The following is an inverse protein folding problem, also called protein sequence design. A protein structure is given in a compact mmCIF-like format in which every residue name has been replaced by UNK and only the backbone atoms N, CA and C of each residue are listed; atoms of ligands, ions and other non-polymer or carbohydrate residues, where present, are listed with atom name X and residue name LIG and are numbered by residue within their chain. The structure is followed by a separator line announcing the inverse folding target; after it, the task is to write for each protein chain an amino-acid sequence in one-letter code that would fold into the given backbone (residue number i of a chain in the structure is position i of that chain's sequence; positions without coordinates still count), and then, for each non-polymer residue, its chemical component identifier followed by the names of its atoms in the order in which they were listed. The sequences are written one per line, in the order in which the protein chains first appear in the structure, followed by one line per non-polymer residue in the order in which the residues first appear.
data_IF_190129874723
#
_entry.id   IF_190129874723
#
_cell.length_a   1.000
_cell.length_b   1.000
_cell.length_c   1.000
_cell.angle_alpha   90.00
_cell.angle_beta   90.00
_cell.angle_gamma   90.00
#
_symmetry.space_group_name_H-M   'P 1'
#
loop_
_entity.id
_entity.type
_entity.pdbx_description
1 polymer ?
#
# COMPACT_ATOMS: atom_id res chain seq x y z
N UNK A 1 -13.05 -5.21 -14.09
CA UNK A 1 -13.77 -6.11 -13.97
C UNK A 1 -13.63 -7.50 -13.56
N UNK A 2 -12.14 -8.30 -14.67
CA UNK A 2 -11.15 -9.32 -13.69
C UNK A 2 -10.55 -8.95 -12.31
N UNK A 3 -9.77 -7.96 -12.53
CA UNK A 3 -9.09 -7.69 -11.49
C UNK A 3 -9.81 -7.27 -10.65
N UNK A 4 -10.50 -6.53 -10.45
CA UNK A 4 -11.28 -6.21 -8.96
C UNK A 4 -11.80 -7.49 -7.94
N UNK A 5 -12.18 -8.47 -9.00
CA UNK A 5 -12.55 -10.22 -8.15
C UNK A 5 -11.22 -10.81 -8.23
N UNK A 6 -10.03 -10.68 -8.70
CA UNK A 6 -9.02 -11.23 -8.59
C UNK A 6 -8.43 -10.36 -6.89
N UNK A 7 -8.22 -9.01 -7.09
CA UNK A 7 -7.76 -8.37 -5.93
C UNK A 7 -8.55 -8.73 -4.48
N UNK A 8 -9.57 -8.60 -4.61
CA UNK A 8 -10.84 -9.24 -3.58
C UNK A 8 -10.27 -10.55 -3.31
N UNK A 9 -10.14 -11.82 -4.13
CA UNK A 9 -9.61 -12.96 -3.67
C UNK A 9 -8.69 -12.99 -2.98
N UNK A 10 -7.37 -12.41 -3.47
CA UNK A 10 -6.27 -11.99 -2.89
C UNK A 10 -6.34 -11.67 -1.99
N UNK A 11 -7.07 -10.08 -1.13
CA UNK A 11 -7.30 -10.10 -0.47
C UNK A 11 -7.82 -10.64 1.19
N UNK A 12 -8.75 -11.73 0.60
CA UNK A 12 -9.68 -12.38 1.28
C UNK A 12 -8.56 -13.72 1.68
N UNK A 13 -7.85 -14.50 0.82
CA UNK A 13 -6.68 -15.31 1.29
C UNK A 13 -5.77 -14.68 2.18
N UNK A 14 -5.64 -13.32 2.51
CA UNK A 14 -4.22 -12.80 2.92
C UNK A 14 -4.98 -12.15 4.19
N UNK A 15 -6.07 -11.80 4.40
CA UNK A 15 -6.93 -11.15 5.60
C UNK A 15 -6.22 -11.44 6.69
N UNK A 16 -5.47 -12.07 7.51
CA UNK A 16 -5.36 -12.93 8.82
C UNK A 16 -4.33 -12.43 8.64
N UNK A 17 -3.36 -12.11 7.58
CA UNK A 17 -1.92 -11.78 7.45
C UNK A 17 -1.47 -10.13 6.94
N UNK A 18 -2.76 -9.22 7.48
CA UNK A 18 -2.52 -7.90 7.19
C UNK A 18 -2.81 -7.54 5.42
N UNK A 19 -3.71 -8.72 4.70
CA UNK A 19 -3.47 -8.21 3.10
C UNK A 19 -2.16 -8.77 2.27
N UNK A 20 -1.52 -9.15 3.15
CA UNK A 20 -0.29 -10.46 1.63
C UNK A 20 1.09 -9.23 1.74
N UNK A 21 2.33 -10.21 1.20
CA UNK A 21 3.28 -9.78 1.08
C UNK A 21 3.40 -8.45 -0.01
N UNK A 22 4.13 -7.41 -0.03
CA UNK A 22 4.08 -6.51 -0.96
C UNK A 22 4.53 -6.73 -2.47
N UNK A 23 5.08 -7.48 -2.48
CA UNK A 23 5.96 -8.36 -3.54
C UNK A 23 5.14 -8.82 -4.85
N UNK A 24 4.34 -10.14 -3.73
CA UNK A 24 3.47 -10.89 -4.77
C UNK A 24 2.39 -10.01 -5.23
N UNK A 25 1.71 -8.78 -4.27
CA UNK A 25 0.95 -7.62 -5.10
C UNK A 25 1.36 -6.84 -6.13
N UNK A 26 2.63 -6.85 -6.19
CA UNK A 26 3.40 -6.34 -7.60
C UNK A 26 3.31 -7.34 -8.78
N UNK A 27 3.81 -8.73 -8.17
CA UNK A 27 3.77 -9.34 -9.28
C UNK A 27 2.77 -10.16 -10.14
N UNK A 28 1.52 -10.12 -8.74
CA UNK A 28 0.29 -10.17 -9.48
C UNK A 28 -0.56 -9.05 -10.21
N UNK A 29 -0.09 -7.92 -9.76
CA UNK A 29 -1.44 -7.29 -10.15
C UNK A 29 -0.71 -5.95 -10.69
N UNK A 30 1.02 -6.19 -10.91
CA UNK A 30 1.66 -4.98 -11.65
C UNK A 30 1.34 -3.31 -10.70
N UNK A 31 0.85 -3.32 -9.44
CA UNK A 31 0.47 -1.92 -9.46
C UNK A 31 1.66 -2.13 -7.68
N UNK A 32 1.74 -0.71 -7.34
CA UNK A 32 2.19 -0.53 -6.01
C UNK A 32 1.41 -1.04 -5.05
N UNK A 33 1.93 -2.02 -3.68
CA UNK A 33 1.17 -1.81 -2.55
C UNK A 33 0.20 -0.83 -2.58
N UNK A 34 0.64 0.63 -2.02
CA UNK A 34 -0.59 1.55 -1.79
C UNK A 34 -1.63 1.27 -2.73
N UNK A 35 -1.42 1.81 -3.97
CA UNK A 35 -2.16 1.61 -5.05
C UNK A 35 -3.37 0.42 -5.25
N UNK A 36 -2.88 -0.53 -4.39
CA UNK A 36 -3.35 -1.61 -4.60
C UNK A 36 -4.79 -1.50 -3.03
N UNK A 37 -4.28 -0.91 -1.86
CA UNK A 37 -4.80 -0.91 -0.82
C UNK A 37 -5.87 0.65 -1.29
N UNK A 38 -5.43 1.20 -1.71
CA UNK A 38 -6.73 2.93 -1.99
C UNK A 38 -7.39 1.79 -3.06
N UNK A 39 -7.29 0.80 -4.25
CA UNK A 39 -8.21 0.55 -5.08
C UNK A 39 -9.23 -0.47 -4.68
N UNK A 40 -8.64 -1.33 -3.76
CA UNK A 40 -9.43 -2.64 -3.02
C UNK A 40 -10.32 -1.78 -1.95
N UNK A 41 -10.17 -0.47 -1.53
CA UNK A 41 -10.92 0.44 -0.06
C UNK A 41 -12.00 1.05 -1.26
N UNK A 42 -11.75 1.17 -2.45
CA UNK A 42 -12.85 2.12 -3.49
C UNK A 42 -13.34 0.60 -3.75
N UNK A 43 -13.36 -0.44 -3.50
CA UNK A 43 -14.11 -1.91 -4.09
C UNK A 43 -14.91 -1.85 -3.22
N UNK A 44 -14.05 -2.06 -2.01
CA UNK A 44 -15.02 -3.00 -0.78
C UNK A 44 -16.48 -1.73 -0.52
N UNK A 45 -16.74 -0.01 -1.15
CA UNK A 45 -17.88 0.41 -1.24
C UNK A 45 -18.53 0.32 -1.92
N UNK A 46 -18.49 -0.48 -2.89
CA UNK A 46 -19.47 -0.57 -4.22
C UNK A 46 -20.22 -2.09 -3.25
N UNK A 47 -21.66 -1.40 -4.05
CA UNK A 47 -22.52 -2.30 -3.62
C UNK A 47 -22.75 -3.54 -3.85
N UNK A 48 -22.20 -4.59 -5.18
CA UNK A 48 -22.13 -5.47 -5.15
C UNK A 48 -20.87 -5.90 -4.60
N UNK A 49 -20.41 -5.80 -3.44
CA UNK A 49 -19.12 -6.31 -2.56
C UNK A 49 -19.79 -6.38 -1.09
N UNK A 50 -20.93 -5.48 -1.20
CA UNK A 50 -21.53 -5.05 -0.04
C UNK A 50 -22.43 -6.64 0.64
N UNK A 51 -22.18 -7.70 -0.14
CA UNK A 51 -23.09 -8.94 0.14
C UNK A 51 -21.74 -9.49 0.75
N UNK A 52 -20.75 -9.58 1.11
CA UNK A 52 -19.65 -10.00 2.07
C UNK A 52 -20.58 -9.88 3.32
N UNK A 53 -20.05 -11.39 3.62
CA UNK A 53 -20.08 -11.63 5.52
C UNK A 53 -19.39 -9.68 5.93
N UNK A 54 -20.46 -9.19 6.87
CA UNK A 54 -19.99 -7.85 7.80
C UNK A 54 -18.74 -7.72 8.33
N UNK A 55 -18.80 -9.34 8.66
CA UNK A 55 -17.64 -9.38 9.60
C UNK A 55 -15.68 -9.39 8.82
N UNK A 56 -16.39 -10.19 7.42
CA UNK A 56 -14.91 -10.17 6.49
C UNK A 56 -14.80 -8.71 6.00
N UNK A 57 -15.79 -7.54 5.94
CA UNK A 57 -15.67 -6.53 5.37
C UNK A 57 -14.90 -5.46 6.19
N UNK A 58 -15.56 -5.70 7.48
CA UNK A 58 -15.22 -4.77 8.51
C UNK A 58 -13.56 -5.09 8.61
N UNK A 59 -12.93 -6.08 8.66
CA UNK A 59 -11.66 -6.92 8.68
C UNK A 59 -10.91 -6.49 7.26
N UNK A 60 -11.41 -6.71 6.29
CA UNK A 60 -10.85 -5.81 4.76
C UNK A 60 -10.06 -4.64 5.01
N UNK A 61 -11.84 -3.75 5.52
CA UNK A 61 -11.72 -2.31 5.53
C UNK A 61 -10.53 -1.45 6.32
N UNK A 62 -10.22 -2.40 7.53
CA UNK A 62 -9.19 -2.41 8.87
C UNK A 62 -7.72 -2.75 8.09
N UNK A 63 -7.88 -3.51 7.29
CA UNK A 63 -6.60 -3.87 6.50
C UNK A 63 -6.09 -3.08 5.43
N UNK A 64 -6.98 -2.56 4.63
CA UNK A 64 -6.68 -1.43 3.76
C UNK A 64 -6.34 0.01 4.77
N UNK A 65 -7.29 -0.09 5.89
CA UNK A 65 -6.54 1.34 6.83
C UNK A 65 -5.34 1.17 7.37
N UNK A 66 -4.69 0.51 7.81
CA UNK A 66 -3.57 0.19 8.35
C UNK A 66 -2.10 0.31 7.41
N UNK A 67 -2.80 -0.60 6.35
CA UNK A 67 -1.77 -0.66 5.21
C UNK A 67 -1.13 0.93 4.63
N UNK A 68 -2.40 1.18 4.13
CA UNK A 68 -2.70 2.86 3.78
C UNK A 68 -2.11 4.15 5.14
N UNK A 69 -2.33 4.08 5.83
CA UNK A 69 -1.41 4.94 7.13
C UNK A 69 0.11 4.45 7.28
N UNK A 70 0.28 3.04 7.33
CA UNK A 70 1.62 3.08 7.39
C UNK A 70 2.48 3.26 6.12
N UNK A 71 1.92 3.48 4.83
CA UNK A 71 2.95 4.38 3.85
C UNK A 71 2.54 5.53 3.95
N UNK A 72 1.77 6.27 4.22
CA UNK A 72 1.56 7.30 4.59
C UNK A 72 3.14 8.15 5.60
N UNK A 73 3.00 7.10 6.48
CA UNK A 73 3.93 7.47 7.79
C UNK A 73 5.62 7.57 7.40
N UNK A 74 5.50 5.96 6.46
CA UNK A 74 7.01 5.79 5.59
C UNK A 74 7.58 6.77 4.93
N UNK A 75 6.42 7.11 4.20
CA UNK A 75 6.67 8.51 3.29
C UNK A 75 6.61 9.51 3.82
N UNK A 76 6.03 10.11 5.25
CA UNK A 76 6.58 11.46 5.55
C UNK A 76 8.24 11.20 6.39
N UNK A 77 8.29 9.72 6.54
CA UNK A 77 9.59 9.76 7.57
C UNK A 77 10.85 10.02 6.09
N UNK A 78 10.47 9.23 5.34
CA UNK A 78 11.58 9.59 3.91
C UNK A 78 11.63 10.68 3.76
N UNK A 79 10.72 11.70 3.22
CA UNK A 79 10.67 12.67 3.37
C UNK A 79 11.52 13.79 4.15
N UNK A 80 11.05 13.50 5.51
CA UNK A 80 11.85 14.37 6.46
C UNK A 80 13.42 13.74 6.64
N UNK A 81 13.55 12.83 6.33
CA UNK A 81 15.49 11.65 6.13
C UNK A 81 15.85 13.01 4.94
N UNK A 82 15.28 12.93 3.89
CA UNK A 82 15.43 13.67 2.84
C UNK A 82 15.84 15.07 2.81
N UNK A 83 15.40 15.98 3.98
CA UNK A 83 15.85 16.68 4.02
C UNK A 83 16.80 17.25 5.23
N UNK A 84 17.25 16.00 6.19
CA UNK A 84 18.14 16.09 6.47
C UNK A 84 19.53 15.68 5.98
N UNK A 85 19.46 15.07 4.98
CA UNK A 85 20.53 14.96 4.46
C UNK A 85 21.11 16.20 3.46
N UNK A 86 21.72 16.78 4.30
CA UNK A 86 22.75 18.01 3.72
C UNK A 86 23.55 17.55 2.55
N UNK A 87 23.83 18.44 1.44
CA UNK A 87 25.06 17.59 0.70
C UNK A 87 25.56 18.05 1.05
N UNK A 88 26.73 17.00 1.70
CA UNK A 88 28.07 16.75 1.88
C UNK A 88 28.95 17.41 0.74
N UNK A 89 29.30 18.57 1.13
CA UNK A 89 30.29 19.82 -0.24
C UNK A 89 31.46 18.67 -0.22
N UNK A 90 31.64 18.49 -1.39
CA UNK A 90 33.09 17.92 -1.94
C UNK A 90 34.32 19.35 -1.71
N UNK A 91 34.81 19.54 -0.91
CA UNK A 91 35.79 19.96 -1.10
C UNK A 91 36.66 19.46 -2.44
N UNK A 92 37.49 19.71 -3.15
CA UNK A 92 38.26 20.13 -3.90
C UNK A 92 38.39 20.94 -5.23
N UNK A 93 39.21 21.99 -5.08
CA UNK A 93 39.99 22.29 -6.09
C UNK A 93 41.18 23.42 -5.75
N UNK A 94 42.21 22.90 -4.82
CA UNK A 94 43.40 23.71 -5.26
C UNK A 94 44.27 22.93 -6.52
N UNK A 95 44.80 23.90 -6.78
CA UNK A 95 46.11 23.47 -7.82
C UNK A 95 45.01 24.66 -9.36
N UNK A 96 46.03 25.29 -9.88
CA UNK A 96 47.00 25.97 -9.84
C UNK A 96 47.12 27.29 -10.27
#
# INVERSE_FOLDING_TARGET
MRDEAAMLAFALKWRHWNGGPDEDIFVEFGITPPEFFHRLRVLLTRDRWNRLDPVILDQLVKVCDERIGAIDIRSVADRDRAKFVSPRHPLSKLSA
#
